data_IF_049881938479
#
_entry.id   IF_049881938479
#
_cell.length_a   1.000
_cell.length_b   1.000
_cell.length_c   1.000
_cell.angle_alpha   90.00
_cell.angle_beta   90.00
_cell.angle_gamma   90.00
#
_symmetry.space_group_name_H-M   'P 1'
#
loop_
_entity.id
_entity.type
_entity.pdbx_description
1 polymer ?
#
# COMPACT_ATOMS: atom_id res chain seq x y z
N UNK A 1 56.90 12.06 -14.90
CA UNK A 1 56.69 10.67 -14.69
C UNK A 1 55.72 10.00 -13.46
N UNK A 2 55.78 11.23 -12.29
CA UNK A 2 54.11 11.03 -11.10
C UNK A 2 53.04 11.03 -11.60
N UNK A 3 52.92 12.12 -12.37
CA UNK A 3 51.12 12.22 -12.87
C UNK A 3 50.43 11.18 -13.21
N UNK A 4 50.79 10.22 -14.19
CA UNK A 4 50.37 8.76 -14.64
C UNK A 4 50.27 8.01 -13.45
N UNK A 5 50.73 7.81 -12.61
CA UNK A 5 50.85 6.80 -11.41
C UNK A 5 49.53 6.99 -10.35
N UNK A 6 49.16 8.53 -10.37
CA UNK A 6 48.13 8.82 -9.33
C UNK A 6 46.90 8.98 -10.26
N UNK A 7 46.75 9.33 -11.24
CA UNK A 7 45.07 9.10 -12.06
C UNK A 7 44.89 7.67 -11.74
N UNK A 8 45.78 6.42 -12.20
CA UNK A 8 45.47 5.26 -12.07
C UNK A 8 44.79 4.64 -10.77
N UNK A 9 45.49 5.46 -9.69
CA UNK A 9 45.47 5.03 -8.37
C UNK A 9 43.70 5.41 -8.04
N UNK A 10 43.39 7.03 -8.68
CA UNK A 10 42.22 7.82 -8.69
C UNK A 10 41.22 7.28 -8.81
N UNK A 11 41.38 6.67 -10.56
CA UNK A 11 40.46 5.94 -11.01
C UNK A 11 40.12 4.42 -10.91
N UNK A 12 41.08 3.59 -9.86
CA UNK A 12 40.49 2.57 -9.39
C UNK A 12 39.65 2.76 -8.05
N UNK A 13 40.45 3.92 -7.63
CA UNK A 13 39.24 4.05 -6.43
C UNK A 13 37.66 4.49 -6.87
N UNK A 14 37.51 5.36 -7.71
CA UNK A 14 36.41 5.81 -8.15
C UNK A 14 35.44 4.11 -8.23
N UNK A 15 36.05 3.16 -9.52
CA UNK A 15 35.64 2.17 -9.53
C UNK A 15 35.24 0.89 -8.33
N UNK A 16 36.11 1.49 -7.42
CA UNK A 16 35.60 0.72 -6.40
C UNK A 16 34.31 1.63 -5.42
N UNK A 17 34.23 2.80 -5.50
CA UNK A 17 33.41 3.41 -5.01
C UNK A 17 32.01 3.20 -5.51
N UNK A 18 31.86 2.93 -7.08
CA UNK A 18 30.80 2.65 -8.03
C UNK A 18 30.39 0.81 -7.67
N UNK A 19 31.17 0.28 -7.71
CA UNK A 19 30.71 -1.08 -7.26
C UNK A 19 30.34 -1.20 -6.09
N UNK A 20 30.56 -0.79 -5.15
CA UNK A 20 30.11 -0.70 -3.48
C UNK A 20 29.08 -0.06 -3.95
N UNK A 21 28.64 1.09 -4.20
CA UNK A 21 27.34 1.26 -4.34
C UNK A 21 26.73 0.77 -4.92
N UNK A 22 26.82 0.09 -6.55
CA UNK A 22 25.79 -1.00 -6.79
C UNK A 22 25.54 -2.58 -6.38
N UNK A 23 26.24 -2.86 -5.00
CA UNK A 23 26.13 -3.66 -4.50
C UNK A 23 25.36 -3.44 -3.23
N UNK A 24 25.34 -2.04 -2.85
CA UNK A 24 24.96 -1.83 -1.90
C UNK A 24 23.16 -1.41 -2.19
N UNK A 25 22.69 -0.90 -3.69
CA UNK A 25 21.65 -0.48 -3.93
C UNK A 25 21.15 -2.36 -4.48
N UNK A 26 21.93 -3.33 -4.88
CA UNK A 26 21.47 -4.21 -5.47
C UNK A 26 21.28 -5.37 -3.91
N UNK A 27 22.04 -5.16 -2.79
CA UNK A 27 21.35 -5.85 -1.39
C UNK A 27 20.03 -5.41 -0.58
N UNK A 28 20.14 -3.90 -1.05
CA UNK A 28 18.65 -3.26 -0.05
C UNK A 28 18.05 -3.32 -1.28
N UNK A 29 17.69 -3.71 -2.76
CA UNK A 29 16.84 -4.09 -3.39
C UNK A 29 16.07 -5.29 -3.18
N UNK A 30 17.17 -6.51 -2.81
CA UNK A 30 17.12 -7.79 -2.39
C UNK A 30 16.29 -8.19 -1.35
N UNK A 31 17.31 -7.44 0.25
CA UNK A 31 16.90 -7.45 1.79
C UNK A 31 15.97 -6.66 1.83
N UNK A 32 15.99 -5.29 1.72
CA UNK A 32 15.14 -4.65 2.52
C UNK A 32 13.72 -4.12 1.83
N UNK A 33 13.42 -4.19 0.51
CA UNK A 33 12.42 -3.87 -0.38
C UNK A 33 10.86 -4.78 -0.24
N UNK A 34 11.83 -6.53 0.03
CA UNK A 34 10.65 -6.84 0.31
C UNK A 34 10.11 -6.97 1.48
N UNK A 35 11.42 -6.87 2.61
CA UNK A 35 10.61 -6.95 3.99
C UNK A 35 9.99 -5.28 4.34
N UNK A 36 10.05 -4.40 3.41
CA UNK A 36 9.09 -3.52 3.77
C UNK A 36 7.90 -3.38 3.12
N UNK A 37 7.83 -4.17 2.17
CA UNK A 37 6.63 -4.05 1.28
C UNK A 37 5.80 -5.42 2.19
N UNK A 38 6.74 -6.92 2.57
CA UNK A 38 5.62 -7.26 3.70
C UNK A 38 5.23 -6.93 4.84
N UNK A 39 6.04 -5.77 5.22
CA UNK A 39 5.56 -5.44 6.64
C UNK A 39 4.42 -4.11 6.19
N UNK A 40 4.29 -3.39 4.76
CA UNK A 40 3.21 -2.74 4.69
C UNK A 40 1.69 -3.85 4.79
N UNK A 41 1.75 -4.81 3.84
CA UNK A 41 0.97 -6.12 3.60
C UNK A 41 0.60 -6.60 5.13
N UNK A 42 1.09 -6.53 5.67
CA UNK A 42 1.07 -6.92 7.24
C UNK A 42 -0.11 -5.89 7.94
N UNK A 43 0.34 -4.34 7.73
CA UNK A 43 -0.43 -3.53 8.23
C UNK A 43 -1.79 -3.34 7.66
N UNK A 44 -1.55 -3.92 6.26
CA UNK A 44 -3.24 -3.74 5.24
C UNK A 44 -4.04 -4.90 5.62
N UNK A 45 -3.30 -5.45 6.13
CA UNK A 45 -3.83 -6.94 6.28
C UNK A 45 -4.59 -6.32 8.16
N UNK A 46 -3.89 -5.89 8.92
CA UNK A 46 -4.88 -5.60 9.93
C UNK A 46 -5.57 -4.60 9.79
N UNK A 47 -5.27 -3.40 9.01
CA UNK A 47 -6.44 -2.93 8.93
C UNK A 47 -7.82 -3.54 8.73
N UNK A 48 -7.87 -4.79 7.48
CA UNK A 48 -9.09 -5.31 7.59
C UNK A 48 -8.92 -6.07 8.35
N UNK A 49 -8.79 -6.39 8.65
CA UNK A 49 -9.24 -7.43 10.53
C UNK A 49 -9.70 -6.29 11.28
N UNK A 50 -9.15 -4.71 11.37
CA UNK A 50 -9.88 -4.09 12.41
C UNK A 50 -11.41 -3.75 11.81
N UNK A 51 -11.57 -3.19 10.44
CA UNK A 51 -12.37 -3.08 9.97
C UNK A 51 -13.70 -4.19 10.18
N UNK A 52 -13.56 -5.66 10.01
CA UNK A 52 -14.01 -7.00 9.74
C UNK A 52 -14.46 -6.42 11.62
N UNK A 53 -13.88 -6.26 12.45
CA UNK A 53 -14.33 -6.11 13.95
C UNK A 53 -15.60 -4.66 14.17
N UNK A 54 -15.22 -3.80 13.50
CA UNK A 54 -16.23 -3.05 13.60
C UNK A 54 -17.69 -3.04 12.67
N UNK A 55 -18.43 -2.10 13.46
CA UNK A 55 -20.09 -1.98 12.91
C UNK A 55 -20.19 -1.38 11.47
N UNK A 56 -20.21 -1.84 10.63
CA UNK A 56 -20.20 -1.63 9.71
C UNK A 56 -21.70 -1.16 8.88
N UNK A 57 -23.06 -1.31 9.82
CA UNK A 57 -24.47 -0.77 9.19
C UNK A 57 -23.94 0.98 9.89
N UNK A 58 -23.52 1.25 11.21
CA UNK A 58 -23.15 2.01 11.96
C UNK A 58 -21.83 2.57 12.67
N UNK A 59 -21.05 3.03 11.60
CA UNK A 59 -19.56 3.32 12.62
C UNK A 59 -19.30 4.71 13.68
N UNK A 60 -18.76 3.81 14.65
CA UNK A 60 -18.76 4.97 15.64
C UNK A 60 -17.87 5.89 15.75
N UNK A 61 -17.50 6.92 16.36
CA UNK A 61 -16.42 7.75 16.15
C UNK A 61 -15.51 7.51 16.24
N UNK A 62 -15.08 6.10 17.27
CA UNK A 62 -13.90 5.58 17.70
C UNK A 62 -13.84 4.86 16.45
N UNK A 63 -14.01 4.40 15.59
CA UNK A 63 -14.14 3.73 13.89
C UNK A 63 -13.09 4.55 13.00
N UNK A 64 -13.90 5.81 12.95
CA UNK A 64 -14.05 6.70 12.59
C UNK A 64 -12.50 7.28 12.41
N UNK A 65 -12.21 7.63 13.95
CA UNK A 65 -10.72 7.70 14.00
C UNK A 65 -9.46 6.50 13.74
N UNK A 66 -10.13 5.49 14.04
CA UNK A 66 -8.98 4.60 13.66
C UNK A 66 -9.07 4.19 12.23
N UNK A 67 -10.13 4.68 11.47
CA UNK A 67 -9.76 4.77 10.14
C UNK A 67 -8.94 5.73 9.57
N UNK A 68 -9.20 6.96 10.09
CA UNK A 68 -8.48 8.17 9.86
C UNK A 68 -6.73 7.72 10.19
N UNK A 69 -6.88 7.02 11.30
CA UNK A 69 -5.08 6.96 11.80
C UNK A 69 -4.44 6.08 10.77
N UNK A 70 -5.02 4.89 9.86
CA UNK A 70 -4.35 4.49 8.69
C UNK A 70 -4.42 5.16 8.03
N UNK A 71 -5.01 6.61 7.64
CA UNK A 71 -4.96 7.61 6.64
C UNK A 71 -3.84 8.08 6.78
N UNK A 72 -3.62 8.54 7.56
CA UNK A 72 -2.34 9.41 7.96
C UNK A 72 -1.26 8.78 7.39
N UNK A 73 -1.17 7.33 7.63
CA UNK A 73 0.21 6.27 7.14
C UNK A 73 -0.42 6.15 5.87
N UNK A 74 -1.28 6.79 4.83
CA UNK A 74 -1.69 6.83 3.65
C UNK A 74 -2.24 5.70 2.95
N UNK A 75 -2.69 4.98 3.53
CA UNK A 75 -3.85 3.94 3.31
C UNK A 75 -4.43 4.34 2.99
N UNK A 76 -5.54 3.92 1.42
CA UNK A 76 -6.75 4.67 1.15
C UNK A 76 -7.72 3.45 1.14
N UNK A 77 -8.62 3.63 2.15
CA UNK A 77 -9.98 2.50 2.81
C UNK A 77 -11.36 3.22 1.98
N UNK A 78 -12.02 2.13 1.53
CA UNK A 78 -13.17 2.05 1.03
C UNK A 78 -13.91 1.48 1.26
N UNK A 79 -15.59 1.41 1.85
CA UNK A 79 -15.87 0.49 2.68
C UNK A 79 -17.11 1.31 1.98
N UNK A 80 -18.36 -0.21 1.25
CA UNK A 80 -19.78 0.29 0.84
C UNK A 80 -20.46 -0.76 1.70
N UNK A 81 -21.91 -0.57 1.09
CA UNK A 81 -22.61 -1.96 1.36
C UNK A 81 -23.11 -2.24 -0.21
N UNK A 82 -24.04 -3.60 -0.04
CA UNK A 82 -24.45 -4.29 -1.05
C UNK A 82 -24.87 -3.61 -2.03
N UNK A 83 -26.03 -2.44 -1.98
CA UNK A 83 -26.23 -1.78 -3.16
C UNK A 83 -25.02 -0.65 -3.75
N UNK A 84 -23.53 -0.84 -3.19
CA UNK A 84 -22.31 0.19 -3.82
C UNK A 84 -22.56 1.01 -3.07
N UNK A 85 -23.39 1.12 -1.95
CA UNK A 85 -23.12 2.56 -1.40
C UNK A 85 -22.14 3.06 -1.03
N UNK A 86 -21.35 4.20 -0.73
CA UNK A 86 -20.03 4.16 0.04
C UNK A 86 -20.63 4.36 1.53
N UNK A 87 -19.93 3.72 2.40
CA UNK A 87 -20.18 3.86 4.16
C UNK A 87 -19.32 4.96 4.52
N UNK A 88 -17.56 5.01 3.53
CA UNK A 88 -16.78 5.10 4.65
C UNK A 88 -15.77 5.31 3.05
N UNK A 89 -14.81 6.55 3.00
CA UNK A 89 -13.79 6.72 2.36
C UNK A 89 -12.91 7.65 2.82
N UNK A 90 -11.64 6.87 2.83
CA UNK A 90 -10.48 7.96 2.47
C UNK A 90 -10.71 9.12 1.76
N UNK A 91 -10.77 8.89 0.81
CA UNK A 91 -10.44 9.01 -0.63
C UNK A 91 -11.63 10.52 -1.07
N UNK A 92 -10.65 11.49 -0.47
CA UNK A 92 -11.67 12.64 -0.94
C UNK A 92 -12.08 12.90 -2.20
N UNK A 93 -11.38 12.71 -3.68
CA UNK A 93 -11.93 13.09 -5.07
C UNK A 93 -12.81 12.26 -5.78
N UNK A 94 -13.10 11.06 -4.61
CA UNK A 94 -13.99 10.25 -5.57
C UNK A 94 -15.79 10.95 -4.97
N UNK A 95 -16.40 11.71 -6.58
CA UNK A 95 -17.35 12.04 -5.92
C UNK A 95 -18.56 10.51 -6.25
N UNK A 96 -19.88 10.71 -5.66
CA UNK A 96 -20.69 9.71 -5.03
C UNK A 96 -20.89 9.01 -6.31
N UNK A 97 -21.36 9.08 -7.47
CA UNK A 97 -21.76 8.56 -8.58
C UNK A 97 -20.34 7.47 -9.26
N UNK A 98 -19.93 8.06 -8.96
CA UNK A 98 -18.38 7.73 -10.00
C UNK A 98 -17.61 6.47 -8.71
N UNK A 99 -18.25 6.77 -7.42
CA UNK A 99 -17.75 5.68 -6.41
C UNK A 99 -18.37 4.59 -6.57
N UNK A 100 -19.76 4.78 -6.82
CA UNK A 100 -20.86 3.78 -7.10
C UNK A 100 -20.36 2.60 -8.33
N UNK A 101 -20.26 3.07 -9.19
CA UNK A 101 -19.82 2.41 -10.50
C UNK A 101 -18.51 2.02 -10.20
N UNK A 102 -17.61 2.65 -9.68
CA UNK A 102 -16.07 2.10 -9.54
C UNK A 102 -16.19 0.71 -8.29
N UNK A 103 -16.93 1.01 -7.09
CA UNK A 103 -17.31 0.00 -6.36
C UNK A 103 -17.97 -1.27 -6.90
N UNK A 104 -19.09 -1.04 -7.86
CA UNK A 104 -19.78 -2.41 -8.89
C UNK A 104 -18.77 -2.65 -9.36
N UNK A 105 -18.06 -1.90 -10.47
CA UNK A 105 -17.12 -2.60 -11.67
C UNK A 105 -15.42 -2.92 -11.12
N UNK A 106 -15.16 -2.38 -10.14
CA UNK A 106 -13.51 -2.50 -9.79
C UNK A 106 -13.53 -3.26 -8.26
N UNK A 107 -14.33 -3.68 -7.36
CA UNK A 107 -14.96 -3.78 -6.26
C UNK A 107 -15.67 -5.34 -6.09
N UNK A 108 -16.39 -5.08 -6.39
CA UNK A 108 -16.99 -6.08 -6.36
C UNK A 108 -17.51 -7.82 -6.79
N UNK A 109 -16.92 -7.16 -7.62
CA UNK A 109 -16.72 -8.52 -8.86
C UNK A 109 -15.60 -9.31 -8.81
N UNK A 110 -14.69 -8.88 -7.74
CA UNK A 110 -13.58 -9.82 -7.48
C UNK A 110 -12.97 -10.70 -5.94
N UNK A 111 -14.29 -10.39 -5.19
CA UNK A 111 -13.94 -10.36 -3.97
C UNK A 111 -15.06 -11.69 -3.47
N UNK A 112 -14.66 -12.56 -3.28
CA UNK A 112 -15.38 -13.75 -2.09
C UNK A 112 -15.36 -13.55 -0.73
N UNK A 113 -15.84 -14.20 -0.08
CA UNK A 113 -16.87 -13.95 1.04
C UNK A 113 -15.29 -14.60 2.17
N UNK A 114 -15.05 -13.73 2.99
CA UNK A 114 -13.75 -14.07 3.77
C UNK A 114 -13.06 -14.28 3.50
N UNK A 115 -12.35 -13.90 2.15
CA UNK A 115 -11.00 -13.80 1.22
C UNK A 115 -10.83 -11.93 1.06
N UNK A 116 -9.49 -12.08 1.36
CA UNK A 116 -7.95 -11.32 1.00
C UNK A 116 -7.73 -11.83 -0.41
N UNK A 117 -8.00 -10.56 -1.63
CA UNK A 117 -7.31 -10.78 -2.50
C UNK A 117 -6.68 -9.09 -2.64
N UNK A 118 -4.67 -10.09 -2.55
CA UNK A 118 -3.67 -8.88 -2.13
C UNK A 118 -3.24 -9.25 -4.25
N UNK A 119 -3.85 -7.73 -4.72
CA UNK A 119 -2.46 -7.59 -5.88
C UNK A 119 -1.36 -6.75 -5.90
N UNK A 120 -0.96 -7.03 -6.59
CA UNK A 120 0.89 -6.19 -7.33
C UNK A 120 0.58 -5.98 -8.42
N UNK A 121 0.57 -4.13 -8.45
CA UNK A 121 0.10 -3.67 -10.05
C UNK A 121 2.02 -3.53 -10.37
N UNK A 122 2.42 -4.42 -10.97
CA UNK A 122 3.84 -4.64 -11.24
C UNK A 122 4.35 -3.55 -12.05
N UNK A 123 3.76 -2.54 -12.55
CA UNK A 123 4.28 -0.87 -13.15
C UNK A 123 3.86 0.26 -12.32
N UNK A 124 3.52 0.06 -10.66
CA UNK A 124 3.40 0.83 -10.34
C UNK A 124 3.56 1.17 -8.48
N UNK A 125 3.87 0.18 -8.21
CA UNK A 125 4.37 -0.54 -6.96
C UNK A 125 3.18 -0.20 -6.10
N UNK A 126 1.85 -0.80 -6.30
CA UNK A 126 0.62 -0.81 -5.59
C UNK A 126 0.66 -1.77 -4.76
N UNK A 127 -0.14 -2.24 -3.44
CA UNK A 127 -0.77 -2.78 -2.68
C UNK A 127 -1.94 -2.79 -3.13
N UNK A 128 -2.32 -3.78 -3.11
CA UNK A 128 -4.64 -3.99 -3.07
C UNK A 128 -4.41 -4.66 -2.52
N UNK A 129 -5.72 -4.88 -1.72
CA UNK A 129 -6.71 -5.80 -0.94
C UNK A 129 -8.12 -5.30 -1.31
N UNK A 130 -8.68 -6.38 -1.57
CA UNK A 130 -10.02 -6.35 -1.63
C UNK A 130 -10.97 -7.49 -0.54
N UNK A 131 -11.61 -7.13 0.43
CA UNK A 131 -12.07 -8.06 1.13
C UNK A 131 -14.04 -7.88 0.76
N UNK A 132 -14.65 -9.21 1.22
CA UNK A 132 -16.02 -9.14 1.34
C UNK A 132 -16.39 -9.89 2.99
N UNK A 133 -17.04 -8.84 3.45
CA UNK A 133 -17.56 -8.93 4.93
C UNK A 133 -18.79 -9.50 5.07
N UNK A 134 -19.62 -10.33 5.55
CA UNK A 134 -20.86 -10.61 5.71
C UNK A 134 -21.10 -10.36 7.08
N UNK A 135 -22.17 -9.09 7.39
CA UNK A 135 -22.43 -8.46 8.90
C UNK A 135 -24.21 -9.02 9.01
N UNK A 136 -24.80 -9.74 9.75
CA UNK A 136 -26.32 -9.75 10.35
C UNK A 136 -26.86 -9.83 9.12
N UNK A 137 -26.65 -10.56 7.88
CA UNK A 137 -26.62 -11.04 6.72
C UNK A 137 -26.68 -9.76 5.27
N UNK A 138 -25.84 -8.78 5.85
CA UNK A 138 -25.37 -8.03 4.83
C UNK A 138 -24.10 -7.88 4.43
N UNK A 139 -24.23 -7.55 3.37
CA UNK A 139 -22.82 -7.71 2.28
C UNK A 139 -22.26 -6.37 2.13
N UNK A 140 -21.02 -6.38 2.81
CA UNK A 140 -20.07 -5.31 2.82
C UNK A 140 -19.10 -5.09 1.82
N UNK A 141 -18.42 -4.80 1.23
CA UNK A 141 -17.35 -4.15 0.65
C UNK A 141 -16.63 -3.14 0.52
N UNK A 142 -15.40 -4.38 0.86
CA UNK A 142 -14.04 -3.83 1.12
C UNK A 142 -12.40 -3.61 0.36
N UNK A 143 -11.95 -2.23 0.18
CA UNK A 143 -11.13 -2.18 -0.57
C UNK A 143 -10.15 -0.87 -0.08
N UNK A 144 -9.05 -1.59 0.08
CA UNK A 144 -7.52 -1.09 0.64
C UNK A 144 -6.63 -0.66 -0.25
N UNK A 145 -5.98 0.22 -0.63
CA UNK A 145 -5.28 0.37 -1.00
C UNK A 145 -3.81 1.32 -0.43
N UNK A 146 -2.65 0.77 -0.90
CA UNK A 146 -1.44 1.35 -0.54
C UNK A 146 -0.11 1.97 -1.56
N UNK A 147 0.40 2.90 -1.66
CA UNK A 147 1.25 3.04 -3.11
C UNK A 147 2.55 2.75 -1.78
N UNK A 148 3.28 1.94 -2.31
CA UNK A 148 4.48 2.06 -2.51
C UNK A 148 5.64 2.35 -2.69
N UNK A 149 6.21 3.63 -1.82
CA UNK A 149 7.13 4.41 -2.46
C UNK A 149 8.17 3.44 -2.79
N UNK A 150 8.73 4.23 -4.29
CA UNK A 150 9.93 3.55 -4.92
C UNK A 150 11.29 3.75 -4.10
N UNK A 151 12.30 2.81 -3.95
CA UNK A 151 13.46 2.82 -2.89
C UNK A 151 14.25 4.43 -2.89
N UNK A 152 14.04 5.44 -4.02
CA UNK A 152 14.61 6.28 -3.52
C UNK A 152 13.88 6.94 -2.81
N UNK A 153 12.42 7.29 -2.95
CA UNK A 153 11.63 8.27 -1.94
C UNK A 153 11.59 7.17 -0.36
N UNK A 154 11.92 6.47 -0.31
CA UNK A 154 11.92 5.60 1.30
C UNK A 154 13.67 6.50 1.86
N UNK A 155 14.62 6.36 0.87
CA UNK A 155 15.67 6.94 1.57
C UNK A 155 15.90 8.58 1.41
N UNK A 156 14.50 9.27 0.78
CA UNK A 156 14.59 10.84 0.96
C UNK A 156 13.98 11.08 2.78
N UNK A 157 12.81 10.28 2.81
CA UNK A 157 12.39 10.36 3.84
C UNK A 157 12.94 9.72 5.48
N UNK A 158 13.86 9.12 5.17
CA UNK A 158 14.59 9.48 6.54
C UNK A 158 15.77 10.09 6.84
N UNK A 159 15.99 11.25 5.84
CA UNK A 159 16.70 12.45 6.39
C UNK A 159 16.09 13.61 7.92
#
# INVERSE_FOLDING_TARGET
MKIKKNFWRDGKALWIQIIAFAVAVMLYSVCCYPIYTSSKARIMRQLYEDIHDMDLEELSEDDEETLGDYQKEKFETIIANENYEQIYTSRSSLKTMQSRKYIENKIAQYTEEGTLEQRRMESRHILMFRGKIIQDGHTFYVYLRKDVQSVLEVIEGTR
#
